data_IF_819527149089
#
_entry.id   IF_819527149089
#
_cell.length_a   1.000
_cell.length_b   1.000
_cell.length_c   1.000
_cell.angle_alpha   90.00
_cell.angle_beta   90.00
_cell.angle_gamma   90.00
#
_symmetry.space_group_name_H-M   'P 1'
#
loop_
_entity.id
_entity.type
_entity.pdbx_description
1 polymer ?
#
# COMPACT_ATOMS: atom_id res chain seq x y z
N UNK A 1 -32.60 2.94 -0.18
CA UNK A 1 -31.12 3.65 -0.85
C UNK A 1 -30.36 4.06 0.81
N UNK A 2 -30.09 3.05 1.25
CA UNK A 2 -29.42 3.38 2.04
C UNK A 2 -27.70 4.28 2.14
N UNK A 3 -27.55 5.67 2.32
CA UNK A 3 -26.19 5.99 2.29
C UNK A 3 -25.23 5.06 2.83
N UNK A 4 -24.60 5.24 1.91
CA UNK A 4 -23.20 4.21 3.36
C UNK A 4 -22.42 5.29 3.91
N UNK A 5 -22.77 4.83 5.30
CA UNK A 5 -21.54 5.59 6.23
C UNK A 5 -20.35 5.19 6.12
N UNK A 6 -19.48 6.23 5.40
CA UNK A 6 -18.08 5.87 6.00
C UNK A 6 -17.36 5.65 7.24
N UNK A 7 -17.41 4.88 7.22
CA UNK A 7 -17.25 4.40 8.81
C UNK A 7 -15.68 5.43 9.25
N UNK A 8 -16.15 6.36 9.62
CA UNK A 8 -15.13 7.62 10.23
C UNK A 8 -14.47 6.81 11.73
N UNK A 9 -13.31 6.99 11.16
CA UNK A 9 -12.14 6.75 12.44
C UNK A 9 -12.75 7.51 13.99
N UNK A 10 -13.95 7.02 14.03
CA UNK A 10 -14.56 8.02 15.47
C UNK A 10 -15.17 6.08 16.13
N UNK A 11 -14.79 6.09 17.66
CA UNK A 11 -15.44 5.10 18.18
C UNK A 11 -16.69 6.26 18.87
N UNK A 12 -17.49 5.46 18.83
CA UNK A 12 -18.71 5.59 19.26
C UNK A 12 -18.64 6.29 21.08
N UNK A 13 -18.37 7.13 22.17
CA UNK A 13 -18.47 7.10 23.49
C UNK A 13 -17.15 6.21 23.64
N UNK A 14 -15.65 6.81 24.16
CA UNK A 14 -14.74 6.74 24.42
C UNK A 14 -13.51 8.06 24.68
N UNK A 15 -13.84 8.65 26.21
CA UNK A 15 -12.45 9.40 26.62
C UNK A 15 -11.18 8.99 26.65
N UNK A 16 -10.56 7.93 26.06
CA UNK A 16 -9.12 7.75 25.84
C UNK A 16 -8.87 8.47 24.80
N UNK A 17 -7.55 9.34 24.98
CA UNK A 17 -7.24 9.62 23.89
C UNK A 17 -5.83 9.25 23.26
N UNK A 18 -5.61 7.52 23.25
CA UNK A 18 -4.93 6.58 23.37
C UNK A 18 -4.62 5.83 22.22
N UNK A 19 -5.89 5.43 21.60
CA UNK A 19 -6.26 4.33 20.93
C UNK A 19 -6.92 3.90 19.27
N UNK A 20 -6.55 5.49 19.21
CA UNK A 20 -7.55 5.61 17.40
C UNK A 20 -6.47 5.77 16.61
N UNK A 21 -5.36 5.67 16.21
CA UNK A 21 -4.62 5.81 14.77
C UNK A 21 -5.35 4.85 13.56
N UNK A 22 -6.04 5.35 12.72
CA UNK A 22 -6.41 5.12 11.51
C UNK A 22 -5.48 4.96 10.82
N UNK A 23 -4.22 4.37 10.54
CA UNK A 23 -3.38 3.70 9.84
C UNK A 23 -4.29 3.25 8.58
N UNK A 24 -4.17 4.40 7.56
CA UNK A 24 -4.40 4.05 5.74
C UNK A 24 -3.08 4.06 5.31
N UNK A 25 -2.97 3.21 4.44
CA UNK A 25 -1.81 2.72 3.46
C UNK A 25 -1.10 4.30 2.78
N UNK A 26 -1.96 5.40 2.54
CA UNK A 26 -1.34 6.21 1.79
C UNK A 26 -0.43 7.36 3.03
N UNK A 27 -1.26 7.40 4.06
CA UNK A 27 -0.56 8.35 5.05
C UNK A 27 0.90 8.13 5.48
N UNK A 28 1.08 6.21 5.65
CA UNK A 28 2.73 6.17 5.93
C UNK A 28 3.47 5.94 4.60
N UNK A 29 2.66 5.90 3.83
CA UNK A 29 3.19 5.95 2.19
C UNK A 29 3.77 7.18 1.49
N UNK A 30 2.85 8.61 1.86
CA UNK A 30 3.65 9.82 1.77
C UNK A 30 4.70 10.42 2.99
N UNK A 31 4.72 9.60 4.04
CA UNK A 31 5.79 9.83 4.82
C UNK A 31 6.84 9.50 4.52
N UNK A 32 6.82 8.46 3.99
CA UNK A 32 8.14 7.12 3.20
C UNK A 32 8.68 8.02 2.29
N UNK A 33 7.75 8.50 1.31
CA UNK A 33 8.28 8.88 0.30
C UNK A 33 9.36 10.18 0.24
N UNK A 34 8.52 10.85 1.53
CA UNK A 34 8.96 12.47 1.66
C UNK A 34 10.36 12.58 2.30
N UNK A 35 10.31 11.15 3.07
CA UNK A 35 11.86 10.64 3.94
C UNK A 35 12.78 10.26 2.90
N UNK A 36 12.47 9.58 1.90
CA UNK A 36 13.31 9.16 0.83
C UNK A 36 13.95 9.91 0.15
N UNK A 37 13.12 11.29 -0.30
CA UNK A 37 13.88 12.49 -1.19
C UNK A 37 14.47 13.11 -0.16
N UNK A 38 14.23 13.32 1.50
CA UNK A 38 15.33 13.93 2.16
C UNK A 38 16.28 13.35 2.70
N UNK A 39 16.26 11.93 2.48
CA UNK A 39 17.83 11.26 2.48
C UNK A 39 18.42 11.31 1.39
N UNK A 40 17.83 11.33 -0.17
CA UNK A 40 19.19 11.24 -0.94
C UNK A 40 19.27 12.70 -1.36
N UNK A 41 18.46 13.92 -0.90
CA UNK A 41 18.51 15.44 -0.91
C UNK A 41 19.90 16.05 0.19
N UNK A 42 19.32 15.46 1.44
CA UNK A 42 20.53 15.85 2.02
C UNK A 42 21.75 14.88 2.60
N UNK A 43 21.91 13.70 1.80
CA UNK A 43 22.89 12.59 2.67
C UNK A 43 22.60 12.51 3.71
N UNK A 44 21.66 12.81 5.05
CA UNK A 44 21.99 13.07 6.04
C UNK A 44 21.42 11.25 6.79
N UNK A 45 22.26 10.84 7.62
CA UNK A 45 21.80 9.40 7.98
C UNK A 45 20.36 9.39 8.98
N UNK A 46 19.79 10.32 9.26
CA UNK A 46 19.23 10.18 9.93
C UNK A 46 17.16 10.18 9.14
N UNK A 47 17.63 10.63 7.72
CA UNK A 47 16.50 10.14 6.96
C UNK A 47 16.66 9.04 6.48
N UNK A 48 17.92 7.88 6.45
CA UNK A 48 17.68 6.95 5.59
C UNK A 48 17.31 5.88 6.89
N UNK A 49 17.52 6.41 8.51
CA UNK A 49 17.04 5.87 9.56
C UNK A 49 15.39 5.88 9.94
N UNK A 50 14.66 7.58 9.32
CA UNK A 50 13.56 7.07 9.01
C UNK A 50 13.09 6.56 8.21
N UNK A 51 13.04 6.81 6.87
CA UNK A 51 12.80 5.51 5.94
C UNK A 51 12.52 4.14 6.57
N UNK A 52 13.73 3.53 7.14
CA UNK A 52 13.69 2.44 7.54
C UNK A 52 12.46 1.89 8.74
N UNK A 53 12.37 2.32 9.44
CA UNK A 53 11.20 2.76 10.39
C UNK A 53 9.98 2.75 9.90
N UNK A 54 10.01 3.60 9.17
CA UNK A 54 8.29 4.09 8.02
C UNK A 54 8.41 2.75 7.53
N UNK A 55 9.24 2.13 6.76
CA UNK A 55 9.61 0.86 6.11
C UNK A 55 9.08 -0.51 7.11
N UNK A 56 9.36 -0.84 8.03
CA UNK A 56 9.25 -1.68 9.25
C UNK A 56 7.80 -1.60 9.05
N UNK A 57 6.75 -0.28 10.31
CA UNK A 57 6.03 0.04 10.54
C UNK A 57 4.80 0.16 8.94
N UNK A 58 5.39 -0.35 7.69
CA UNK A 58 4.54 -0.59 6.91
C UNK A 58 4.54 -2.02 6.59
N UNK A 59 5.21 -2.55 6.66
CA UNK A 59 4.94 -4.25 6.63
C UNK A 59 4.56 -4.66 7.96
N UNK A 60 4.45 -4.06 9.05
CA UNK A 60 3.80 -4.83 10.16
C UNK A 60 2.44 -4.26 9.77
N UNK A 61 2.12 -3.37 9.27
CA UNK A 61 0.73 -2.77 9.34
C UNK A 61 -0.06 -3.00 8.24
N UNK A 62 0.46 -3.19 7.11
CA UNK A 62 -0.28 -2.81 5.69
C UNK A 62 0.06 -4.41 5.27
N UNK A 63 0.87 -5.47 5.36
CA UNK A 63 1.29 -6.80 4.98
C UNK A 63 0.96 -7.89 5.82
N UNK A 64 1.10 -8.89 5.24
CA UNK A 64 0.73 -10.53 6.00
C UNK A 64 -0.54 -10.51 6.71
N UNK A 65 -2.00 -10.06 5.86
CA UNK A 65 -3.31 -10.19 6.46
C UNK A 65 -3.56 -11.38 7.44
N UNK A 66 -2.59 -12.28 7.12
CA UNK A 66 -2.94 -13.56 7.31
C UNK A 66 -1.96 -14.39 8.03
N UNK A 67 -1.27 -15.18 8.56
CA UNK A 67 -0.37 -16.26 8.42
C UNK A 67 -0.18 -16.70 7.01
N UNK A 68 -0.77 -17.00 6.69
CA UNK A 68 -0.51 -18.51 4.87
C UNK A 68 -1.19 -17.13 3.95
N UNK A 69 -0.45 -16.27 3.86
CA UNK A 69 -0.76 -14.77 3.41
C UNK A 69 0.36 -13.49 3.42
N UNK A 70 1.39 -14.31 3.48
CA UNK A 70 3.08 -13.84 3.74
C UNK A 70 3.53 -12.56 2.70
N UNK A 71 3.86 -11.53 3.31
CA UNK A 71 4.02 -10.25 2.51
C UNK A 71 2.96 -9.68 1.20
N UNK A 72 1.37 -10.08 1.33
CA UNK A 72 0.49 -9.29 0.47
C UNK A 72 0.21 -8.49 1.10
N UNK A 73 -0.20 -6.71 0.59
CA UNK A 73 -0.77 -5.93 0.67
C UNK A 73 -1.87 -5.90 0.90
N UNK A 74 -2.67 -4.96 2.16
CA UNK A 74 -4.18 -5.03 2.30
C UNK A 74 -4.25 -3.83 3.14
N UNK A 75 -5.54 -3.50 2.90
CA UNK A 75 -5.79 -2.31 4.13
C UNK A 75 -6.89 -3.23 5.02
N UNK A 76 -6.12 -2.70 6.44
CA UNK A 76 -6.22 -3.25 7.34
C UNK A 76 -7.99 -3.36 8.04
N UNK A 77 -8.16 -1.70 7.85
CA UNK A 77 -9.72 -1.15 8.32
C UNK A 77 -10.80 -1.51 8.18
N UNK A 78 -10.95 -1.83 6.48
CA UNK A 78 -11.97 -2.19 5.84
C UNK A 78 -11.65 -3.73 5.03
N UNK A 79 -10.62 -4.00 4.26
CA UNK A 79 -10.41 -4.83 3.28
C UNK A 79 -11.08 -6.10 3.80
N UNK A 80 -10.76 -6.74 4.97
CA UNK A 80 -11.43 -7.93 5.43
C UNK A 80 -12.50 -8.25 5.57
N UNK A 81 -13.79 -6.89 5.74
CA UNK A 81 -15.15 -6.93 6.19
C UNK A 81 -15.57 -6.74 4.24
N UNK A 82 -15.25 -6.64 3.64
CA UNK A 82 -15.10 -6.15 2.04
C UNK A 82 -16.20 -4.82 2.08
N UNK A 83 -15.48 -3.79 3.37
CA UNK A 83 -16.32 -2.82 3.78
C UNK A 83 -15.45 -1.89 2.73
N UNK A 84 -14.66 -1.27 2.05
CA UNK A 84 -13.60 -0.16 1.45
C UNK A 84 -14.55 0.83 0.92
N UNK A 85 -14.40 1.84 1.23
CA UNK A 85 -14.76 3.16 0.18
C UNK A 85 -13.84 3.17 -0.98
N UNK A 86 -14.83 3.68 -1.79
CA UNK A 86 -13.76 3.65 -3.57
C UNK A 86 -12.43 4.58 -2.73
N UNK A 87 -12.50 4.92 -2.52
CA UNK A 87 -11.02 6.21 -1.99
C UNK A 87 -9.70 5.06 -1.10
N UNK A 88 -10.61 4.16 -0.43
CA UNK A 88 -9.37 3.51 0.86
C UNK A 88 -9.33 2.09 -0.43
N UNK A 89 -9.99 1.91 -1.40
CA UNK A 89 -9.68 0.68 -2.22
C UNK A 89 -8.79 1.12 -3.23
N UNK A 90 -8.28 2.52 -3.55
CA UNK A 90 -7.23 3.08 -3.82
C UNK A 90 -5.61 3.27 -3.70
N UNK A 91 -5.85 3.04 -2.03
CA UNK A 91 -4.48 3.48 -1.14
C UNK A 91 -3.41 2.22 -1.36
N UNK A 92 -3.56 1.47 -2.13
CA UNK A 92 -2.76 0.29 -2.08
C UNK A 92 -2.29 0.30 -3.21
N UNK A 93 -2.55 1.23 -4.18
CA UNK A 93 -2.06 1.60 -5.73
C UNK A 93 -0.58 2.90 -5.37
N UNK A 94 -1.35 4.16 -4.29
CA UNK A 94 -0.62 4.82 -3.73
C UNK A 94 0.71 4.40 -3.36
N UNK A 95 0.45 3.12 -1.82
CA UNK A 95 1.25 2.99 -1.53
C UNK A 95 2.57 1.90 -2.20
N UNK A 96 2.14 1.21 -3.17
CA UNK A 96 3.33 0.15 -4.09
C UNK A 96 3.65 1.59 -4.74
N UNK A 97 3.13 2.52 -5.12
CA UNK A 97 3.76 3.66 -6.12
C UNK A 97 5.16 3.90 -5.41
N UNK A 98 4.61 4.43 -4.60
CA UNK A 98 5.69 5.71 -3.78
C UNK A 98 7.25 4.44 -2.89
N UNK A 99 6.55 3.16 -2.72
CA UNK A 99 7.24 2.20 -1.96
C UNK A 99 8.05 1.71 -2.99
N UNK A 100 7.71 1.81 -4.30
CA UNK A 100 8.76 1.79 -5.45
C UNK A 100 10.07 2.30 -6.17
N UNK A 101 9.26 4.11 -6.02
CA UNK A 101 10.38 5.31 -5.96
C UNK A 101 10.99 4.86 -4.46
N UNK A 102 10.61 4.74 -3.61
CA UNK A 102 11.71 4.61 -2.43
C UNK A 102 12.64 3.86 -2.74
N UNK A 103 12.46 2.78 -3.04
CA UNK A 103 13.60 1.56 -3.26
C UNK A 103 14.45 2.29 -4.14
N UNK A 104 14.13 2.91 -5.20
CA UNK A 104 15.17 3.97 -6.03
C UNK A 104 15.99 4.69 -5.34
N UNK A 105 15.48 6.11 -4.89
CA UNK A 105 15.96 6.66 -3.71
C UNK A 105 16.81 6.49 -2.54
N UNK A 106 16.35 5.09 -2.19
CA UNK A 106 17.08 4.54 -0.70
C UNK A 106 17.74 3.38 -0.97
N UNK A 107 18.67 2.99 -1.82
CA UNK A 107 18.91 1.59 -2.36
C UNK A 107 19.65 0.67 -1.23
N UNK A 108 19.24 0.87 0.28
CA UNK A 108 19.83 -0.04 1.47
C UNK A 108 18.50 -0.60 1.36
N UNK A 109 16.96 0.28 1.37
CA UNK A 109 16.04 -0.71 1.55
C UNK A 109 15.43 -1.06 0.38
N UNK A 110 15.96 -0.98 -0.84
CA UNK A 110 15.32 -1.62 -2.04
C UNK A 110 15.19 -3.11 -1.89
N UNK A 111 15.37 -3.93 -1.79
CA UNK A 111 15.24 -5.54 -2.02
C UNK A 111 14.24 -5.73 -1.14
N UNK A 112 13.80 -4.87 0.13
CA UNK A 112 12.80 -5.15 1.13
C UNK A 112 11.71 -4.77 0.24
N UNK A 113 11.49 -3.42 -0.42
CA UNK A 113 10.59 -3.50 -0.68
C UNK A 113 10.10 -3.53 -2.23
N UNK A 114 11.25 -4.64 -2.93
CA UNK A 114 11.13 -5.08 -4.69
C UNK A 114 10.29 -6.49 -3.82
N UNK A 115 10.86 -7.01 -3.04
CA UNK A 115 10.14 -8.28 -1.82
C UNK A 115 8.36 -8.24 -1.59
N UNK A 116 8.40 -6.91 -1.16
CA UNK A 116 6.75 -6.85 -0.59
C UNK A 116 5.91 -6.61 -1.57
N UNK A 117 6.50 -5.62 -3.02
CA UNK A 117 5.69 -5.40 -4.27
C UNK A 117 5.91 -6.59 -5.00
N UNK A 118 6.38 -7.30 -4.61
CA UNK A 118 6.87 -8.56 -6.17
C UNK A 118 5.22 -9.30 -5.47
N UNK A 119 5.77 -9.70 -4.40
CA UNK A 119 4.25 -10.94 -3.22
C UNK A 119 3.46 -10.25 -3.48
N UNK A 120 3.18 -9.25 -3.34
CA UNK A 120 1.70 -8.32 -3.46
C UNK A 120 1.40 -7.80 -4.91
N UNK A 121 2.01 -7.91 -6.01
CA UNK A 121 2.07 -7.90 -7.78
C UNK A 121 1.26 -9.38 -8.14
N UNK A 122 1.85 -10.67 -7.60
CA UNK A 122 1.60 -11.53 -7.75
C UNK A 122 0.10 -11.82 -7.19
N UNK A 123 -0.47 -11.66 -5.84
CA UNK A 123 -1.28 -11.71 -6.01
C UNK A 123 -2.60 -10.90 -6.00
N UNK A 124 -2.16 -9.47 -6.54
CA UNK A 124 -3.27 -8.60 -7.67
C UNK A 124 -3.34 -9.35 -8.80
N UNK A 125 -2.19 -9.93 -9.52
CA UNK A 125 -2.58 -10.26 -10.80
C UNK A 125 -3.91 -11.20 -10.88
N UNK A 126 -3.02 -12.21 -9.74
CA UNK A 126 -3.93 -13.29 -9.76
C UNK A 126 -5.62 -12.88 -9.47
N UNK A 127 -5.64 -11.77 -8.56
CA UNK A 127 -6.87 -11.34 -8.71
C UNK A 127 -8.09 -10.78 -9.59
N UNK A 128 -7.05 -10.92 -10.68
CA UNK A 128 -7.18 -10.02 -12.26
C UNK A 128 -8.16 -11.36 -13.16
N UNK A 129 -8.51 -12.02 -12.60
CA UNK A 129 -9.36 -13.30 -13.19
C UNK A 129 -10.93 -12.58 -13.06
N UNK A 130 -11.57 -11.51 -12.93
CA UNK A 130 -12.99 -11.11 -12.75
C UNK A 130 -13.42 -11.02 -14.86
N UNK A 131 -14.56 -11.24 -14.83
CA UNK A 131 -15.39 -10.89 -16.05
C UNK A 131 -14.25 -9.26 -16.90
N UNK A 132 -13.65 -9.58 -18.04
CA UNK A 132 -13.09 -9.23 -18.99
C UNK A 132 -11.52 -8.31 -18.42
N UNK A 133 -11.48 -9.73 -17.63
CA UNK A 133 -9.96 -9.50 -16.67
C UNK A 133 -9.67 -8.52 -15.56
N UNK A 134 -10.99 -8.21 -14.73
CA UNK A 134 -11.37 -7.03 -13.49
C UNK A 134 -10.54 -7.70 -12.73
N UNK A 135 -9.71 -6.63 -11.67
CA UNK A 135 -8.99 -7.24 -10.89
C UNK A 135 -9.92 -6.58 -9.34
N UNK A 136 -10.03 -7.52 -8.26
CA UNK A 136 -10.17 -7.45 -6.67
C UNK A 136 -9.68 -7.22 -6.21
N UNK A 137 -10.27 -6.40 -5.05
CA UNK A 137 -9.71 -6.04 -3.56
C UNK A 137 -8.03 -7.18 -3.14
N UNK A 138 -9.06 -8.53 -2.40
CA UNK A 138 -7.83 -9.43 -1.71
C UNK A 138 -7.11 -10.02 -2.40
N UNK A 139 -5.91 -9.42 -2.56
CA UNK A 139 -4.57 -10.28 -3.09
C UNK A 139 -3.97 -11.43 -2.17
N UNK A 140 -4.92 -11.46 -1.04
CA UNK A 140 -4.55 -13.15 -0.32
C UNK A 140 -5.37 -13.94 -0.24
N UNK A 141 -6.77 -13.88 -1.17
CA UNK A 141 -7.33 -14.91 -1.64
C UNK A 141 -7.45 -16.06 -2.82
N UNK A 142 -6.40 -15.52 -3.43
CA UNK A 142 -5.68 -16.77 -4.68
C UNK A 142 -6.41 -16.64 -6.20
N UNK A 143 -7.93 -15.35 -6.24
CA UNK A 143 -8.20 -15.13 -6.95
C UNK A 143 -9.26 -13.92 -7.07
N UNK A 144 -9.98 -13.84 -8.10
CA UNK A 144 -10.99 -12.18 -7.70
C UNK A 144 -11.78 -12.69 -6.72
N UNK A 145 -12.43 -11.44 -5.56
CA UNK A 145 -13.11 -11.52 -4.49
C UNK A 145 -14.42 -10.85 -4.77
N UNK A 146 -14.79 -10.71 -5.95
CA UNK A 146 -16.08 -10.07 -6.56
C UNK A 146 -15.90 -8.67 -6.36
N UNK A 147 -15.25 -7.54 -5.97
CA UNK A 147 -15.34 -6.61 -5.67
C UNK A 147 -14.55 -6.05 -6.78
N UNK A 148 -15.63 -4.98 -7.11
CA UNK A 148 -14.80 -4.33 -9.11
C UNK A 148 -15.05 -2.59 -8.37
N UNK A 149 -13.76 -2.15 -8.79
CA UNK A 149 -14.08 -0.21 -9.19
C UNK A 149 -13.06 0.13 -9.84
N UNK A 150 -12.98 1.43 -9.86
CA UNK A 150 -11.49 1.99 -9.92
C UNK A 150 -10.83 1.97 -9.54
N UNK A 151 -10.50 1.80 -8.24
CA UNK A 151 -9.56 2.06 -7.06
C UNK A 151 -9.16 0.61 -6.49
N UNK A 152 -9.81 -0.95 -7.27
CA UNK A 152 -9.15 -2.01 -7.30
C UNK A 152 -8.05 -2.11 -8.75
N UNK A 153 -8.97 -1.41 -10.03
CA UNK A 153 -8.39 -1.41 -10.93
C UNK A 153 -6.83 -0.82 -10.56
N UNK A 154 -7.28 0.14 -10.47
CA UNK A 154 -5.87 1.50 -10.32
C UNK A 154 -4.37 0.95 -9.46
N UNK A 155 -5.21 0.03 -7.93
CA UNK A 155 -4.33 -0.82 -7.10
C UNK A 155 -3.69 -1.66 -7.64
N UNK A 156 -4.30 -2.12 -8.43
CA UNK A 156 -3.76 -3.66 -8.95
C UNK A 156 -2.23 -3.12 -10.15
N UNK A 157 -2.84 -2.33 -10.80
CA UNK A 157 -1.65 -1.36 -11.93
C UNK A 157 -0.62 -1.06 -11.26
N UNK A 158 -0.96 0.00 -10.22
CA UNK A 158 -0.09 0.65 -9.41
C UNK A 158 1.02 -0.28 -8.95
N UNK A 159 1.22 -1.51 -8.31
CA UNK A 159 1.14 -2.60 -7.64
C UNK A 159 2.25 -3.30 -8.77
N UNK A 160 1.97 -3.43 -10.31
CA UNK A 160 2.71 -4.19 -10.78
C UNK A 160 3.49 -3.13 -11.51
N UNK A 161 2.99 -1.88 -11.86
CA UNK A 161 4.48 -0.77 -12.42
C UNK A 161 5.38 -0.71 -11.16
N UNK A 162 4.95 -0.66 -10.01
CA UNK A 162 6.27 -0.71 -9.09
C UNK A 162 7.57 -1.37 -9.26
N UNK A 163 6.90 -2.82 -9.97
CA UNK A 163 8.13 -3.90 -10.43
C UNK A 163 9.19 -3.20 -11.25
N UNK A 164 8.77 -2.13 -12.46
CA UNK A 164 9.52 -1.33 -13.32
C UNK A 164 9.83 -0.43 -12.57
N UNK A 165 10.13 0.11 -11.65
CA UNK A 165 10.98 1.02 -11.01
C UNK A 165 12.00 1.52 -11.32
N UNK A 166 12.42 -0.12 -11.61
CA UNK A 166 14.31 0.33 -11.79
C UNK A 166 14.47 0.56 -13.35
N UNK A 167 13.47 0.25 -14.48
CA UNK A 167 13.36 0.31 -15.80
C UNK A 167 12.95 2.11 -16.04
N UNK A 168 12.00 2.77 -14.96
CA UNK A 168 11.67 4.09 -15.70
C UNK A 168 12.94 5.32 -15.57
N UNK A 169 12.65 5.65 -16.30
CA UNK A 169 13.51 7.39 -16.74
C UNK A 169 13.64 7.77 -15.24
N UNK A 170 14.92 8.41 -15.01
CA UNK A 170 15.23 8.98 -13.65
C UNK A 170 14.25 10.21 -13.41
N UNK A 171 13.77 11.13 -14.12
CA UNK A 171 12.96 12.15 -14.23
C UNK A 171 11.69 11.45 -13.26
N UNK A 172 11.11 10.27 -14.02
CA UNK A 172 10.15 9.86 -13.35
C UNK A 172 10.11 9.15 -12.26
N UNK A 173 10.87 8.98 -11.50
CA UNK A 173 11.00 8.20 -10.16
C UNK A 173 11.33 9.28 -9.47
N UNK A 174 12.33 10.60 -9.81
CA UNK A 174 12.83 11.91 -9.19
C UNK A 174 11.19 13.13 -8.69
N UNK A 175 10.26 12.73 -9.56
CA UNK A 175 9.04 13.50 -9.29
C UNK A 175 8.15 12.76 -8.49
#
# INVERSE_FOLDING_TARGET
MAMARSQSCIPPYSYRIYKSSCHANINIASYLHGAAHMSAHTNASIWTTIVTALLDTANTTFFSPFPNATGIMYEPICEKQAACSTDQSSFKGSLANWMGKTAVLVPSVSGRIMALLGSSARGAAASCSGENGTCGTKWYVGGFDGQVGFGQQLSALDVVLGLLVGEAPELAVLT
#
